data_IF_532334660853
#
_entry.id   IF_532334660853
#
_cell.length_a   1.000
_cell.length_b   1.000
_cell.length_c   1.000
_cell.angle_alpha   90.00
_cell.angle_beta   90.00
_cell.angle_gamma   90.00
#
_symmetry.space_group_name_H-M   'P 1'
#
loop_
_entity.id
_entity.type
_entity.pdbx_description
1 polymer ?
#
# COMPACT_ATOMS: atom_id res chain seq x y z
N UNK A 1 6.25 -8.13 4.20
CA UNK A 1 5.23 -8.02 4.82
C UNK A 1 5.24 -6.83 5.95
N UNK A 2 4.05 -6.02 5.40
CA UNK A 2 3.89 -4.81 6.78
C UNK A 2 4.46 -5.21 8.45
N UNK A 3 5.86 -5.24 8.63
CA UNK A 3 6.14 -4.80 9.90
C UNK A 3 4.83 -3.98 10.79
N UNK A 4 3.63 -5.08 11.24
CA UNK A 4 2.82 -3.96 12.30
C UNK A 4 3.93 -3.03 13.41
N UNK A 5 4.10 -1.58 13.06
CA UNK A 5 4.52 -1.38 13.91
C UNK A 5 3.79 -0.52 15.11
N UNK A 6 2.77 -1.65 16.23
CA UNK A 6 2.52 -0.96 17.12
C UNK A 6 3.17 -0.54 18.43
N UNK A 7 2.60 0.35 19.04
CA UNK A 7 2.96 0.67 20.49
C UNK A 7 2.26 0.65 21.62
N UNK A 8 2.56 0.58 22.72
CA UNK A 8 1.76 1.23 23.89
C UNK A 8 1.69 2.59 24.25
N UNK A 9 0.53 3.36 24.35
CA UNK A 9 0.93 5.19 24.61
C UNK A 9 -0.42 5.14 25.05
N UNK A 10 -0.43 6.46 26.10
CA UNK A 10 -1.47 7.19 26.90
C UNK A 10 -1.40 8.38 26.53
N UNK A 11 -0.50 8.42 25.45
CA UNK A 11 -0.82 10.70 24.43
C UNK A 11 0.57 11.19 24.57
N UNK A 12 1.12 11.15 25.93
CA UNK A 12 2.38 11.35 26.62
C UNK A 12 3.75 10.67 26.70
N UNK A 13 3.60 9.11 26.84
CA UNK A 13 4.71 8.35 27.24
C UNK A 13 4.34 7.32 26.44
N UNK A 14 5.31 6.47 25.93
CA UNK A 14 5.70 5.22 25.75
C UNK A 14 5.82 4.33 26.60
N UNK A 15 5.73 2.48 26.00
CA UNK A 15 6.27 1.57 26.73
C UNK A 15 7.35 1.39 26.25
N UNK A 16 8.52 1.01 26.98
CA UNK A 16 9.63 -0.05 26.58
C UNK A 16 9.71 -0.99 27.77
N UNK A 17 10.30 -2.07 27.06
CA UNK A 17 10.60 -3.43 27.46
C UNK A 17 11.93 -3.40 28.01
N UNK A 18 12.95 -3.19 28.62
CA UNK A 18 14.01 -3.49 29.22
C UNK A 18 14.77 -4.71 29.13
N UNK A 19 15.95 -4.89 29.20
CA UNK A 19 16.71 -6.18 29.22
C UNK A 19 15.86 -7.38 30.35
N UNK A 20 15.82 -7.05 31.96
CA UNK A 20 15.23 -7.69 32.88
C UNK A 20 13.19 -7.94 32.63
N UNK A 21 12.83 -7.87 31.57
CA UNK A 21 11.72 -7.90 31.20
C UNK A 21 10.87 -6.74 31.90
N UNK A 22 11.66 -5.17 32.13
CA UNK A 22 11.44 -4.43 33.25
C UNK A 22 10.56 -3.35 32.28
N UNK A 23 9.23 -2.89 32.51
CA UNK A 23 8.60 -2.19 31.93
C UNK A 23 8.89 -0.35 32.48
N UNK A 24 9.65 0.30 31.20
CA UNK A 24 10.00 1.54 31.19
C UNK A 24 8.63 2.71 30.68
N UNK A 25 9.12 3.71 31.11
CA UNK A 25 8.47 4.61 30.19
C UNK A 25 9.28 5.92 29.52
N UNK A 26 8.95 5.90 28.33
CA UNK A 26 9.69 7.10 27.58
C UNK A 26 8.64 7.94 27.12
N UNK A 27 9.47 8.59 26.67
CA UNK A 27 9.11 10.62 25.67
C UNK A 27 8.96 10.05 24.11
N UNK A 28 10.74 9.35 24.08
CA UNK A 28 10.76 9.28 22.82
C UNK A 28 10.27 8.11 22.14
N UNK A 29 9.86 8.09 21.01
CA UNK A 29 8.79 6.65 20.38
C UNK A 29 9.78 5.79 19.96
N UNK A 30 11.51 6.50 19.24
CA UNK A 30 12.35 5.41 19.07
C UNK A 30 12.33 4.53 19.94
N UNK A 31 12.55 4.55 21.39
CA UNK A 31 12.56 3.82 22.23
C UNK A 31 11.75 2.82 22.87
N UNK A 32 10.48 2.95 22.67
CA UNK A 32 9.06 2.19 22.43
C UNK A 32 9.57 0.95 22.13
N UNK A 33 8.59 0.33 22.68
CA UNK A 33 9.26 -1.08 22.41
C UNK A 33 7.67 -1.57 21.34
N UNK A 34 8.30 -2.05 19.80
CA UNK A 34 7.62 -2.52 19.28
C UNK A 34 6.56 -3.76 19.22
N UNK A 35 5.57 -4.21 18.97
CA UNK A 35 4.43 -5.32 19.14
C UNK A 35 4.00 -5.35 17.56
N UNK A 36 4.46 -7.06 17.46
CA UNK A 36 3.99 -7.81 15.72
C UNK A 36 2.50 -7.35 15.61
N UNK A 37 1.45 -7.16 16.84
CA UNK A 37 0.28 -6.70 16.32
C UNK A 37 -0.43 -6.47 17.74
N UNK A 38 -1.64 -5.77 17.31
CA UNK A 38 -2.80 -5.45 18.49
C UNK A 38 -2.73 -6.39 19.68
N UNK A 39 -3.10 -8.03 19.47
CA UNK A 39 -3.19 -9.02 20.50
C UNK A 39 -2.15 -8.74 21.32
N UNK A 40 -0.71 -9.20 21.13
CA UNK A 40 0.51 -8.90 21.44
C UNK A 40 0.47 -7.93 22.10
N UNK A 41 0.20 -6.47 22.06
CA UNK A 41 0.06 -5.03 23.09
C UNK A 41 -1.34 -4.82 24.06
N UNK A 42 -2.14 -5.77 23.57
CA UNK A 42 -3.40 -6.36 24.89
C UNK A 42 -2.89 -6.93 25.75
N UNK A 43 -2.35 -8.16 25.45
CA UNK A 43 -1.31 -9.17 26.51
C UNK A 43 -0.54 -8.46 27.32
N UNK A 44 0.06 -7.80 26.71
CA UNK A 44 1.09 -6.89 28.12
C UNK A 44 0.67 -5.48 28.50
N UNK A 45 -0.26 -5.27 27.99
CA UNK A 45 -1.16 -4.36 28.88
C UNK A 45 -1.94 -5.19 30.31
N UNK A 46 -2.56 -5.66 29.75
CA UNK A 46 -3.40 -7.04 30.87
C UNK A 46 -2.87 -7.63 31.73
N UNK A 47 -1.33 -7.72 31.63
CA UNK A 47 -0.61 -8.60 32.64
C UNK A 47 0.34 -7.24 33.19
N UNK A 48 0.14 -5.82 32.91
CA UNK A 48 0.69 -4.96 33.94
C UNK A 48 -0.25 -3.96 33.65
N UNK A 49 -1.78 -4.42 34.12
CA UNK A 49 -2.48 -3.09 34.36
C UNK A 49 -2.71 -2.32 34.52
N UNK A 50 -1.91 -2.60 36.44
CA UNK A 50 -1.48 -0.98 37.42
C UNK A 50 -0.75 -0.40 36.78
N UNK A 51 0.13 -1.03 35.93
CA UNK A 51 1.35 0.34 35.19
C UNK A 51 1.04 1.00 33.90
N UNK A 52 0.14 0.24 33.51
CA UNK A 52 0.05 0.14 31.73
C UNK A 52 -1.81 1.63 32.03
N UNK A 53 -1.87 1.87 32.75
CA UNK A 53 -3.49 2.15 33.24
C UNK A 53 -3.51 3.30 32.10
N UNK A 54 -4.89 3.56 31.52
CA UNK A 54 -4.78 4.59 30.45
C UNK A 54 -3.96 4.24 29.28
N UNK A 55 -2.56 3.29 29.17
CA UNK A 55 -2.20 3.10 28.02
C UNK A 55 -3.36 2.14 27.29
N UNK A 56 -2.64 2.54 25.71
CA UNK A 56 -3.53 1.44 24.60
C UNK A 56 -2.77 1.58 23.10
N UNK A 57 -2.93 0.51 22.57
CA UNK A 57 -2.33 -0.02 21.11
C UNK A 57 -2.67 1.38 20.60
N UNK A 58 -1.57 1.69 19.75
CA UNK A 58 -1.09 2.93 18.96
C UNK A 58 -0.58 2.24 17.79
N UNK A 59 -1.09 2.43 15.95
CA UNK A 59 -0.63 1.24 15.20
C UNK A 59 0.67 2.81 14.64
N UNK A 60 1.78 3.03 14.41
CA UNK A 60 2.47 3.82 13.91
C UNK A 60 2.37 4.38 12.28
N UNK A 61 2.11 2.88 12.20
CA UNK A 61 1.55 3.08 10.39
C UNK A 61 -0.07 2.71 10.14
N UNK A 62 -1.08 2.77 10.92
CA UNK A 62 -2.04 3.44 10.38
C UNK A 62 -2.45 2.94 8.83
N UNK A 63 -2.96 1.91 8.57
CA UNK A 63 -3.21 1.68 7.12
C UNK A 63 -4.34 3.24 6.99
N UNK A 64 -4.52 3.72 5.54
CA UNK A 64 -5.06 4.60 5.90
C UNK A 64 -6.63 3.87 5.56
N UNK A 65 -8.24 4.51 6.17
CA UNK A 65 -8.49 3.80 5.98
C UNK A 65 -9.19 4.06 4.65
N UNK A 66 -9.48 3.16 3.47
CA UNK A 66 -9.50 3.82 2.18
C UNK A 66 -10.83 4.38 2.03
N UNK A 67 -11.24 5.93 1.57
CA UNK A 67 -12.41 6.41 1.20
C UNK A 67 -13.06 5.46 0.94
N UNK A 68 -14.38 5.05 1.18
CA UNK A 68 -15.46 4.84 1.17
C UNK A 68 -16.25 6.12 0.21
N UNK A 69 -15.89 5.55 -1.60
CA UNK A 69 -17.37 6.06 -2.45
C UNK A 69 -18.52 5.63 -2.44
N UNK A 70 -19.54 6.16 -2.50
CA UNK A 70 -20.95 5.87 -2.96
C UNK A 70 -21.56 5.11 -3.98
N UNK A 71 -22.08 4.40 -4.08
CA UNK A 71 -22.70 3.06 -5.17
C UNK A 71 -22.98 4.15 -6.39
N UNK A 72 -23.18 5.18 -6.36
CA UNK A 72 -23.62 5.99 -7.86
C UNK A 72 -21.90 6.74 -8.25
N UNK A 73 -21.09 6.59 -7.64
CA UNK A 73 -19.67 7.37 -7.94
C UNK A 73 -19.42 6.24 -8.39
N UNK A 74 -19.34 4.57 -7.93
CA UNK A 74 -18.41 3.57 -7.90
C UNK A 74 -19.24 3.61 -9.75
N UNK A 75 -20.74 3.28 -9.65
CA UNK A 75 -21.61 2.99 -11.19
C UNK A 75 -21.05 4.38 -12.02
N UNK A 76 -21.05 5.38 -11.79
CA UNK A 76 -20.27 6.36 -12.72
C UNK A 76 -18.82 6.29 -13.56
N UNK A 77 -17.91 5.70 -12.41
CA UNK A 77 -16.54 5.73 -12.75
C UNK A 77 -15.99 4.20 -13.72
N UNK A 78 -17.04 3.22 -12.85
CA UNK A 78 -17.20 1.78 -13.46
C UNK A 78 -17.68 1.86 -14.91
N UNK A 79 -18.94 2.59 -15.18
CA UNK A 79 -19.38 2.78 -16.66
C UNK A 79 -18.77 3.58 -17.54
N UNK A 80 -17.80 4.89 -17.20
CA UNK A 80 -17.23 5.73 -18.17
C UNK A 80 -15.76 4.76 -18.63
N UNK A 81 -15.30 3.44 -17.26
CA UNK A 81 -14.38 2.77 -17.73
C UNK A 81 -14.78 1.64 -18.77
N UNK A 82 -16.05 1.34 -18.96
CA UNK A 82 -16.85 0.11 -20.25
C UNK A 82 -16.58 -0.83 -19.36
N UNK A 83 -17.07 -0.93 -17.50
CA UNK A 83 -16.58 -1.83 -16.99
C UNK A 83 -15.15 -2.94 -17.19
N UNK A 84 -14.19 -1.91 -17.36
CA UNK A 84 -12.51 -2.50 -17.55
C UNK A 84 -11.58 -1.69 -16.52
N UNK A 85 -10.86 -2.49 -16.28
CA UNK A 85 -9.22 -1.77 -15.45
C UNK A 85 -9.18 -0.68 -16.13
N UNK A 86 -8.59 0.54 -15.76
CA UNK A 86 -8.24 1.29 -16.02
C UNK A 86 -6.59 1.04 -16.73
N UNK A 87 -6.15 0.28 -15.47
CA UNK A 87 -4.23 -0.13 -15.69
C UNK A 87 -3.89 -0.93 -17.15
N UNK A 88 -4.69 -2.46 -16.69
CA UNK A 88 -4.62 -3.31 -17.42
C UNK A 88 -5.88 -3.63 -18.73
N UNK A 89 -6.93 -3.05 -19.24
CA UNK A 89 -7.72 -2.81 -19.90
C UNK A 89 -8.59 -4.33 -19.63
N UNK A 90 -8.54 -5.23 -18.70
CA UNK A 90 -9.53 -6.65 -18.89
C UNK A 90 -10.82 -5.88 -18.02
N UNK A 91 -11.68 -6.61 -18.51
CA UNK A 91 -13.09 -7.10 -17.31
C UNK A 91 -12.87 -6.67 -15.88
N UNK A 92 -13.30 -5.96 -15.01
CA UNK A 92 -13.75 -5.77 -14.04
C UNK A 92 -14.92 -5.57 -13.17
N UNK A 93 -15.06 -6.75 -12.18
CA UNK A 93 -16.63 -6.30 -11.87
C UNK A 93 -16.91 -5.25 -10.74
N UNK A 94 -17.89 -5.01 -10.77
CA UNK A 94 -18.35 -3.57 -9.91
C UNK A 94 -18.68 -3.75 -8.55
N UNK A 95 -18.69 -4.63 -8.28
CA UNK A 95 -18.80 -4.86 -6.97
C UNK A 95 -17.36 -5.39 -6.09
N UNK A 96 -16.61 -6.07 -7.13
CA UNK A 96 -15.15 -5.99 -6.64
C UNK A 96 -13.90 -5.01 -7.22
N UNK A 97 -13.87 -3.61 -7.99
CA UNK A 97 -13.44 -3.02 -8.33
C UNK A 97 -13.03 -1.91 -7.28
N UNK A 98 -11.89 -1.63 -7.31
CA UNK A 98 -11.23 -0.30 -6.45
C UNK A 98 -11.49 1.23 -7.43
N UNK A 99 -11.60 2.02 -6.49
CA UNK A 99 -11.63 3.10 -6.98
C UNK A 99 -10.46 3.60 -6.76
N UNK A 100 -9.14 4.21 -8.31
CA UNK A 100 -7.88 4.95 -7.58
C UNK A 100 -7.92 5.59 -8.18
N UNK A 101 -7.19 6.83 -7.71
CA UNK A 101 -6.65 8.15 -8.25
C UNK A 101 -6.00 8.22 -9.66
N UNK A 102 -6.14 7.97 -10.72
CA UNK A 102 -5.54 8.36 -11.97
C UNK A 102 -3.85 8.89 -11.56
N UNK A 103 -3.92 10.28 -11.16
CA UNK A 103 -2.97 11.36 -10.49
C UNK A 103 -3.13 10.74 -9.10
N UNK A 104 -2.04 10.51 -8.81
CA UNK A 104 -1.62 10.03 -7.38
C UNK A 104 -1.89 11.55 -6.51
N UNK A 105 -2.78 11.52 -5.26
CA UNK A 105 -2.89 12.70 -4.58
C UNK A 105 -1.63 13.10 -3.56
N UNK A 106 -0.57 12.02 -3.66
CA UNK A 106 0.91 12.47 -2.85
C UNK A 106 1.58 12.99 -4.21
N UNK A 107 1.52 13.48 -5.13
CA UNK A 107 2.20 13.35 -6.37
C UNK A 107 1.09 14.69 -7.02
N UNK A 108 0.18 15.62 -6.25
CA UNK A 108 -0.43 16.73 -6.78
C UNK A 108 -2.01 16.21 -7.55
N UNK A 109 -2.35 14.85 -7.54
CA UNK A 109 -3.76 14.51 -7.42
C UNK A 109 -5.24 15.33 -6.91
N UNK A 110 -5.82 15.52 -8.11
CA UNK A 110 -7.20 16.55 -7.32
C UNK A 110 -7.87 15.07 -6.91
N UNK A 111 -8.19 15.56 -5.38
CA UNK A 111 -9.60 14.15 -5.17
C UNK A 111 -10.92 14.68 -5.86
N UNK A 112 -10.91 13.98 -7.06
CA UNK A 112 -12.16 14.63 -7.36
C UNK A 112 -12.46 13.33 -8.52
N UNK A 113 -14.08 13.33 -8.77
CA UNK A 113 -14.39 12.14 -9.45
C UNK A 113 -13.81 11.75 -10.80
N UNK A 114 -13.43 13.09 -11.62
CA UNK A 114 -12.81 13.17 -12.61
C UNK A 114 -11.42 12.25 -12.64
N UNK A 115 -10.47 12.36 -11.77
CA UNK A 115 -9.58 11.42 -11.30
C UNK A 115 -9.39 10.64 -10.91
N UNK A 116 -10.79 9.51 -10.28
CA UNK A 116 -10.98 8.60 -10.34
C UNK A 116 -10.37 7.42 -11.54
N UNK A 117 -10.35 6.49 -11.11
CA UNK A 117 -10.66 5.21 -12.27
C UNK A 117 -11.20 3.70 -11.37
N UNK A 118 -11.52 2.76 -12.16
CA UNK A 118 -12.26 1.81 -11.98
C UNK A 118 -11.06 0.65 -12.28
N UNK A 119 -10.49 0.12 -11.56
CA UNK A 119 -9.50 -1.23 -11.39
C UNK A 119 -9.56 -2.14 -10.42
N UNK A 120 -9.11 -3.03 -11.34
CA UNK A 120 -8.88 -4.57 -10.29
C UNK A 120 -7.66 -4.08 -8.66
N UNK A 121 -8.08 -4.80 -7.97
CA UNK A 121 -7.22 -5.14 -6.64
C UNK A 121 -6.08 -5.15 -6.44
N UNK A 122 -5.45 -6.20 -7.62
CA UNK A 122 -4.11 -6.33 -7.72
C UNK A 122 -3.14 -5.26 -8.75
N UNK A 123 -4.43 -4.63 -9.92
CA UNK A 123 -4.13 -3.22 -10.23
C UNK A 123 -3.44 -2.20 -9.57
N UNK A 124 -4.56 -1.95 -8.52
CA UNK A 124 -4.15 -1.08 -7.45
C UNK A 124 -3.09 -1.31 -6.68
N UNK A 125 -3.02 -2.39 -5.85
CA UNK A 125 -1.51 -2.15 -5.80
C UNK A 125 -0.48 -2.14 -6.11
N UNK A 126 -0.33 -2.71 -7.47
CA UNK A 126 0.45 -3.26 -8.48
C UNK A 126 1.20 -1.50 -8.82
N UNK A 127 0.23 -0.21 -8.90
CA UNK A 127 -0.19 0.45 -8.96
C UNK A 127 0.85 2.00 -8.04
N UNK A 128 0.09 1.42 -6.76
CA UNK A 128 0.29 2.25 -5.52
C UNK A 128 0.01 3.67 -5.75
N UNK A 129 1.16 4.51 -5.62
CA UNK A 129 1.37 5.75 -5.38
C UNK A 129 1.72 6.08 -6.79
N UNK A 130 2.80 5.11 -8.12
CA UNK A 130 3.21 5.57 -9.11
C UNK A 130 2.46 6.27 -10.14
N UNK A 131 2.79 7.25 -10.66
CA UNK A 131 2.18 8.01 -12.04
C UNK A 131 2.02 7.10 -13.11
N UNK A 132 1.17 7.34 -13.82
CA UNK A 132 1.13 6.61 -14.87
C UNK A 132 2.44 6.39 -15.69
N UNK A 133 3.49 7.06 -16.30
CA UNK A 133 4.36 7.05 -16.88
C UNK A 133 5.48 6.15 -16.72
N UNK A 134 5.60 6.22 -14.73
CA UNK A 134 6.29 5.93 -14.18
C UNK A 134 5.79 4.25 -13.66
N UNK A 135 4.57 3.45 -13.90
CA UNK A 135 4.18 2.51 -13.83
C UNK A 135 4.24 1.85 -15.26
N UNK A 136 4.37 2.54 -16.34
CA UNK A 136 4.59 1.85 -17.70
C UNK A 136 6.21 2.06 -17.91
N UNK A 137 7.18 2.62 -17.33
CA UNK A 137 8.23 2.39 -17.55
C UNK A 137 8.37 1.40 -16.60
N UNK A 138 8.16 1.22 -15.09
CA UNK A 138 8.51 -0.19 -14.49
C UNK A 138 7.97 -1.21 -15.23
N UNK A 139 6.62 -1.56 -15.78
CA UNK A 139 6.37 -2.53 -16.43
C UNK A 139 6.98 -3.01 -17.78
N UNK A 140 7.63 -1.96 -18.73
CA UNK A 140 8.65 -2.11 -19.44
C UNK A 140 10.00 -2.63 -19.07
N UNK A 141 10.30 -2.12 -18.10
CA UNK A 141 11.81 -2.61 -17.94
C UNK A 141 11.82 -4.03 -16.68
N UNK A 142 10.91 -4.25 -16.63
CA UNK A 142 10.64 -6.03 -15.76
C UNK A 142 10.15 -6.76 -16.85
N UNK A 143 9.43 -6.87 -18.06
CA UNK A 143 9.11 -7.30 -19.05
C UNK A 143 10.08 -7.68 -20.22
N UNK A 144 11.15 -6.40 -20.22
CA UNK A 144 12.42 -6.32 -20.69
C UNK A 144 13.56 -7.55 -20.64
N UNK A 145 13.78 -7.16 -19.07
CA UNK A 145 14.54 -8.15 -18.16
C UNK A 145 14.04 -9.30 -18.27
N UNK A 146 12.69 -9.75 -17.87
CA UNK A 146 12.39 -11.11 -17.71
C UNK A 146 12.61 -12.18 -19.26
N UNK A 147 12.20 -11.26 -20.35
CA UNK A 147 12.46 -12.00 -21.64
C UNK A 147 14.39 -12.27 -22.05
N UNK A 148 15.05 -11.24 -21.49
CA UNK A 148 16.39 -11.43 -21.85
C UNK A 148 16.96 -12.67 -20.91
N UNK A 149 16.39 -12.73 -19.24
CA UNK A 149 16.81 -13.48 -18.04
C UNK A 149 15.89 -15.02 -18.63
N UNK A 150 14.91 -14.94 -19.84
CA UNK A 150 14.41 -16.39 -20.13
C UNK A 150 14.83 -16.82 -21.26
N UNK A 151 15.04 -15.77 -22.07
CA UNK A 151 15.12 -16.81 -23.82
C UNK A 151 16.19 -16.74 -24.27
N UNK A 152 17.75 -16.81 -23.23
CA UNK A 152 19.15 -17.20 -23.39
C UNK A 152 19.62 -15.89 -24.55
N UNK A 153 20.52 -16.02 -24.54
CA UNK A 153 21.31 -14.93 -25.61
C UNK A 153 21.06 -14.94 -26.89
N UNK A 154 19.90 -15.60 -27.87
CA UNK A 154 19.68 -15.83 -29.10
C UNK A 154 19.60 -14.61 -29.68
N UNK A 155 19.88 -14.38 -30.79
CA UNK A 155 20.06 -13.35 -31.43
C UNK A 155 18.43 -12.78 -31.51
N UNK A 156 17.29 -13.52 -31.53
CA UNK A 156 16.71 -12.86 -32.37
C UNK A 156 15.60 -12.04 -30.97
N UNK A 157 16.13 -12.16 -29.73
CA UNK A 157 15.76 -11.76 -28.81
C UNK A 157 16.56 -10.76 -28.39
N UNK A 158 17.64 -10.09 -29.19
CA UNK A 158 18.19 -9.46 -29.08
C UNK A 158 17.96 -7.90 -29.44
N UNK A 159 17.68 -8.58 -31.22
CA UNK A 159 16.66 -7.92 -31.87
C UNK A 159 15.23 -7.35 -31.60
N UNK A 160 14.70 -8.18 -30.89
CA UNK A 160 13.34 -7.73 -30.34
C UNK A 160 13.54 -6.79 -29.30
N UNK A 161 14.53 -7.35 -28.77
CA UNK A 161 14.80 -5.89 -27.00
C UNK A 161 15.14 -4.50 -27.66
N UNK A 162 16.22 -4.33 -28.84
CA UNK A 162 16.35 -3.34 -29.29
C UNK A 162 15.58 -2.60 -29.87
N UNK A 163 14.35 -3.20 -30.47
CA UNK A 163 13.31 -2.76 -31.66
C UNK A 163 12.12 -2.39 -30.25
N UNK A 164 12.00 -3.06 -29.28
CA UNK A 164 10.98 -2.39 -28.12
C UNK A 164 11.60 -1.20 -27.51
N UNK A 165 12.89 -0.98 -27.21
CA UNK A 165 13.71 0.08 -26.81
C UNK A 165 13.55 1.33 -27.40
N UNK A 166 13.13 0.79 -28.80
CA UNK A 166 12.98 2.23 -30.11
C UNK A 166 11.65 2.57 -30.00
N UNK A 167 10.90 1.89 -29.87
CA UNK A 167 9.46 1.80 -30.10
C UNK A 167 8.81 2.23 -28.64
N UNK A 168 8.89 1.90 -27.23
CA UNK A 168 8.81 2.28 -26.00
C UNK A 168 9.48 3.26 -25.41
#
# INVERSE_FOLDING_TARGET
MDMAEIVLTNGQHYVAIGNNNALLKTQDINEATRFISNEVARYVKSTHEKRCKGYHPMNLNPKKDRRKYSADVRRIVYLRNNGRCAICGKRVDLNNCNLDHRIPISKGGIDSVENLDCVHVQCNYIKADLMPDELEKGIKDIFLYQMEKNSGHKLRYRIAKAVLRKIC
#
